data_IF_847580442894
#
_entry.id   IF_847580442894
#
_cell.length_a   1.000
_cell.length_b   1.000
_cell.length_c   1.000
_cell.angle_alpha   90.00
_cell.angle_beta   90.00
_cell.angle_gamma   90.00
#
_symmetry.space_group_name_H-M   'P 1'
#
loop_
_entity.id
_entity.type
_entity.pdbx_description
1 polymer ?
#
# COMPACT_ATOMS: atom_id res chain seq x y z
N UNK A 1 28.00 -7.86 44.04
CA UNK A 1 28.30 -8.16 42.43
C UNK A 1 27.11 -6.98 42.00
N UNK A 2 27.65 -6.11 40.82
CA UNK A 2 27.13 -5.19 39.85
C UNK A 2 26.17 -5.83 39.18
N UNK A 3 24.64 -5.90 38.79
CA UNK A 3 23.82 -6.42 37.69
C UNK A 3 24.55 -6.09 36.48
N UNK A 4 25.17 -7.23 36.12
CA UNK A 4 24.83 -6.91 34.56
C UNK A 4 23.59 -6.61 33.59
N UNK A 5 23.16 -5.28 33.48
CA UNK A 5 22.20 -5.03 32.40
C UNK A 5 22.59 -5.82 30.86
N UNK A 6 21.36 -6.88 30.86
CA UNK A 6 21.48 -7.17 29.57
C UNK A 6 21.00 -6.32 28.11
N UNK A 7 22.01 -5.73 27.11
CA UNK A 7 21.55 -4.68 26.42
C UNK A 7 19.78 -4.94 26.00
N UNK A 8 18.89 -4.42 26.05
CA UNK A 8 17.61 -4.51 25.30
C UNK A 8 18.16 -4.92 24.19
N UNK A 9 17.60 -6.40 23.64
CA UNK A 9 17.70 -6.17 22.13
C UNK A 9 16.63 -5.47 21.48
N UNK A 10 16.63 -4.19 20.90
CA UNK A 10 16.16 -3.12 20.58
C UNK A 10 15.76 -4.14 19.22
N UNK A 11 13.90 -4.07 19.13
CA UNK A 11 13.38 -4.71 17.94
C UNK A 11 13.20 -4.51 16.56
N UNK A 12 13.67 -5.17 15.57
CA UNK A 12 14.05 -5.06 14.34
C UNK A 12 13.07 -3.84 13.70
N UNK A 13 13.97 -3.27 13.01
CA UNK A 13 12.65 -1.69 12.74
C UNK A 13 12.43 -3.15 11.20
N UNK A 14 12.71 -3.61 10.45
CA UNK A 14 11.79 -4.31 9.66
C UNK A 14 11.12 -5.43 9.82
N UNK A 15 10.11 -6.32 8.85
CA UNK A 15 10.08 -7.28 8.96
C UNK A 15 10.18 -8.02 7.61
N UNK A 16 10.43 -8.86 7.10
CA UNK A 16 9.77 -9.26 5.64
C UNK A 16 8.76 -10.25 5.50
N UNK A 17 7.74 -9.74 4.56
CA UNK A 17 6.63 -10.16 4.19
C UNK A 17 6.05 -11.40 4.51
N UNK A 18 7.22 -12.63 3.63
CA UNK A 18 7.34 -13.74 3.82
C UNK A 18 6.78 -14.01 5.43
N UNK A 19 7.41 -13.32 6.41
CA UNK A 19 7.16 -13.84 7.58
C UNK A 19 6.32 -13.41 8.88
N UNK A 20 5.32 -12.73 7.78
CA UNK A 20 4.43 -12.06 8.32
C UNK A 20 2.83 -12.96 8.29
N UNK A 21 1.97 -12.56 9.45
CA UNK A 21 0.60 -13.17 9.11
C UNK A 21 -0.33 -12.09 9.62
N UNK A 22 -1.68 -12.20 9.73
CA UNK A 22 -3.09 -11.48 10.40
C UNK A 22 -2.73 -11.18 11.84
N UNK A 23 -1.81 -11.77 12.15
CA UNK A 23 -1.82 -11.56 13.99
C UNK A 23 -0.80 -10.54 13.84
N UNK A 24 -0.05 -10.41 13.06
CA UNK A 24 0.69 -8.98 12.76
C UNK A 24 0.23 -7.28 12.85
N UNK A 25 -1.33 -7.35 12.85
CA UNK A 25 -2.01 -5.98 12.43
C UNK A 25 -1.19 -5.00 12.97
N UNK A 26 -0.82 -5.17 14.10
CA UNK A 26 -0.63 -4.11 15.55
C UNK A 26 0.69 -3.93 15.03
N UNK A 27 1.98 -4.79 14.48
CA UNK A 27 3.54 -4.52 14.55
C UNK A 27 3.49 -3.76 13.10
N UNK A 28 2.53 -4.20 11.69
CA UNK A 28 3.03 -3.52 10.57
C UNK A 28 1.73 -3.00 9.93
N UNK A 29 0.37 -3.35 10.30
CA UNK A 29 -0.80 -2.56 10.04
C UNK A 29 -1.20 -3.32 8.88
N UNK A 30 -2.78 -3.86 8.81
CA UNK A 30 -3.41 -4.10 8.05
C UNK A 30 -3.13 -4.84 6.76
N UNK A 31 -2.55 -3.81 6.06
CA UNK A 31 -1.95 -4.36 4.61
C UNK A 31 -1.00 -4.87 4.68
N UNK A 32 -0.17 -4.89 5.24
CA UNK A 32 1.34 -5.43 5.30
C UNK A 32 1.55 -6.85 6.27
N UNK A 33 0.25 -6.83 6.75
CA UNK A 33 0.19 -8.30 7.64
C UNK A 33 -0.92 -9.49 6.90
N UNK A 34 -1.56 -8.95 6.10
CA UNK A 34 -2.89 -9.31 4.46
C UNK A 34 -1.52 -9.76 3.33
N UNK A 35 -0.78 -9.04 3.18
CA UNK A 35 0.42 -9.28 2.79
C UNK A 35 1.28 -10.24 2.68
N UNK A 36 1.55 -10.44 3.75
CA UNK A 36 2.20 -11.98 4.48
C UNK A 36 1.72 -13.08 4.72
N UNK A 37 0.06 -12.94 5.02
CA UNK A 37 -0.97 -14.13 4.45
C UNK A 37 -1.05 -14.82 3.36
N UNK A 38 -1.30 -13.64 2.68
CA UNK A 38 -0.94 -14.34 0.85
C UNK A 38 0.24 -14.87 0.36
N UNK A 39 1.27 -14.43 0.84
CA UNK A 39 2.16 -14.91 0.61
C UNK A 39 2.13 -16.48 0.99
N UNK A 40 2.24 -16.29 2.25
CA UNK A 40 1.89 -17.85 2.96
C UNK A 40 0.54 -19.03 2.27
N UNK A 41 0.04 -18.23 2.00
CA UNK A 41 -1.01 -18.95 1.56
C UNK A 41 -1.28 -19.46 0.14
N UNK A 42 -1.06 -18.30 -0.61
CA UNK A 42 -1.04 -18.41 -2.24
C UNK A 42 0.26 -19.44 -2.82
N UNK A 43 1.59 -19.40 -1.56
CA UNK A 43 2.55 -20.25 -2.25
C UNK A 43 2.78 -21.74 -3.19
N UNK A 44 1.60 -22.50 -2.44
CA UNK A 44 1.44 -23.41 -2.89
C UNK A 44 0.51 -23.86 -4.48
N UNK A 45 -0.15 -22.56 -4.47
CA UNK A 45 -0.91 -22.44 -5.53
C UNK A 45 -0.94 -22.15 -6.65
N UNK A 46 0.34 -21.51 -6.98
CA UNK A 46 1.38 -20.85 -8.10
C UNK A 46 1.10 -19.75 -8.48
N UNK A 47 0.45 -19.03 -7.48
CA UNK A 47 0.05 -17.41 -7.74
C UNK A 47 1.06 -16.62 -6.72
N UNK A 48 1.56 -15.48 -7.54
CA UNK A 48 2.94 -15.31 -7.05
C UNK A 48 2.53 -13.83 -6.83
N UNK A 49 2.85 -13.49 -5.27
CA UNK A 49 2.72 -12.50 -4.45
C UNK A 49 3.94 -12.13 -4.44
N UNK A 50 4.33 -10.66 -4.98
CA UNK A 50 5.70 -9.76 -5.12
C UNK A 50 5.90 -9.93 -3.46
N UNK A 51 7.15 -10.63 -3.13
CA UNK A 51 8.17 -10.17 -1.91
C UNK A 51 8.35 -8.34 -1.83
N UNK A 52 8.98 -8.52 -0.42
CA UNK A 52 9.59 -7.19 0.31
C UNK A 52 9.05 -7.31 1.68
N UNK A 53 9.26 -6.22 2.09
CA UNK A 53 9.42 -6.09 3.68
C UNK A 53 8.41 -4.75 4.30
N UNK A 54 8.21 -5.02 5.23
CA UNK A 54 7.59 -3.94 6.43
C UNK A 54 8.08 -2.92 7.37
N UNK A 55 8.35 -1.75 7.48
CA UNK A 55 9.11 -1.62 8.79
C UNK A 55 8.00 -1.54 9.94
N UNK A 56 8.21 -1.33 11.13
CA UNK A 56 7.24 -1.59 12.25
C UNK A 56 6.48 -0.31 12.61
N UNK A 57 5.75 -0.48 13.40
CA UNK A 57 5.03 1.08 13.80
C UNK A 57 5.95 1.05 14.76
N UNK A 58 7.22 0.12 15.48
CA UNK A 58 7.88 0.55 16.59
C UNK A 58 8.72 1.55 16.14
N UNK A 59 9.40 1.71 14.73
CA UNK A 59 9.67 2.47 13.97
C UNK A 59 9.42 3.55 13.57
N UNK A 60 8.10 3.66 13.41
CA UNK A 60 7.49 5.13 13.17
C UNK A 60 7.78 5.70 14.94
N UNK A 61 7.37 5.14 15.87
CA UNK A 61 7.59 5.94 17.09
C UNK A 61 9.17 6.13 17.40
N UNK A 62 9.70 5.37 17.07
CA UNK A 62 11.28 5.14 17.64
C UNK A 62 11.31 7.36 15.96
N UNK A 63 11.07 7.10 15.15
CA UNK A 63 11.52 8.44 14.00
C UNK A 63 10.90 9.26 15.01
N UNK A 64 9.89 9.70 15.48
CA UNK A 64 9.38 10.88 16.18
C UNK A 64 9.62 11.13 16.89
N UNK A 65 9.81 9.89 18.33
CA UNK A 65 11.09 10.43 19.62
C UNK A 65 12.53 11.01 18.96
N UNK A 66 13.15 10.38 18.41
CA UNK A 66 14.72 10.48 17.31
C UNK A 66 14.78 12.34 17.15
N UNK A 67 13.79 12.87 16.92
CA UNK A 67 13.18 13.99 15.97
C UNK A 67 12.23 15.36 16.64
N UNK A 68 12.21 14.82 18.02
CA UNK A 68 11.13 15.31 18.92
C UNK A 68 9.76 15.62 18.15
N UNK A 69 9.65 14.85 17.71
CA UNK A 69 8.44 15.08 16.79
C UNK A 69 6.97 15.01 17.56
N UNK A 70 7.20 14.39 18.68
CA UNK A 70 5.71 13.66 19.05
C UNK A 70 4.90 14.97 20.21
N UNK A 71 5.63 15.62 20.63
CA UNK A 71 5.41 17.15 21.20
C UNK A 71 5.03 18.28 20.64
N UNK A 72 5.72 18.71 19.66
CA UNK A 72 5.29 19.20 18.21
C UNK A 72 4.07 18.94 17.91
N UNK A 73 4.04 17.59 17.18
CA UNK A 73 2.57 17.13 16.92
C UNK A 73 1.96 17.58 17.90
N UNK A 74 1.60 17.16 18.96
CA UNK A 74 0.65 17.70 19.67
C UNK A 74 0.04 18.81 20.38
N UNK A 75 1.67 19.37 19.96
CA UNK A 75 1.19 21.24 20.68
C UNK A 75 0.53 21.72 18.74
N UNK A 76 0.47 21.05 17.79
CA UNK A 76 0.23 21.74 16.79
C UNK A 76 -1.44 21.30 16.30
N UNK A 77 -1.72 19.92 17.12
CA UNK A 77 -3.08 19.46 17.33
C UNK A 77 -3.67 20.31 18.21
N UNK A 78 -3.06 20.27 19.12
CA UNK A 78 -4.13 21.24 20.57
C UNK A 78 -3.98 22.69 20.00
N UNK A 79 -3.38 23.58 19.50
CA UNK A 79 -3.60 24.46 18.44
C UNK A 79 -4.43 24.48 17.67
N UNK A 80 -4.83 24.08 16.91
CA UNK A 80 -6.26 23.73 15.85
C UNK A 80 -7.09 23.39 16.32
N UNK A 81 -7.20 22.78 17.67
CA UNK A 81 -8.60 21.82 18.24
C UNK A 81 -8.63 22.95 19.01
N UNK A 82 -8.01 24.39 19.76
CA UNK A 82 -8.44 25.67 20.23
C UNK A 82 -8.67 26.71 18.97
N UNK A 83 -8.92 26.61 17.76
CA UNK A 83 -9.36 27.68 17.08
C UNK A 83 -7.98 28.59 16.32
N UNK A 84 -6.89 28.34 16.81
CA UNK A 84 -5.63 29.30 16.97
C UNK A 84 -5.09 29.14 14.94
N UNK A 85 -5.23 28.06 14.84
CA UNK A 85 -4.88 27.55 13.20
C UNK A 85 -5.98 26.83 12.41
N UNK A 86 -6.19 26.61 11.28
CA UNK A 86 -6.54 25.89 10.79
C UNK A 86 -5.90 24.17 9.76
N UNK A 87 -6.71 23.16 10.60
CA UNK A 87 -6.27 22.07 9.46
C UNK A 87 -5.33 22.13 8.79
N UNK A 88 -5.47 22.73 7.53
CA UNK A 88 -4.42 22.76 6.61
C UNK A 88 -2.81 23.42 6.93
N UNK A 89 -2.61 24.59 7.86
CA UNK A 89 -1.80 24.58 8.45
C UNK A 89 -1.37 23.81 9.58
N UNK A 90 -1.96 23.25 10.17
CA UNK A 90 -1.48 22.44 11.03
C UNK A 90 -1.03 21.14 10.59
N UNK A 91 -1.62 20.51 9.46
CA UNK A 91 -1.02 19.16 9.14
C UNK A 91 0.00 19.81 7.77
N UNK A 92 0.40 20.87 6.95
CA UNK A 92 1.02 21.14 6.53
C UNK A 92 2.71 20.77 7.25
N UNK A 93 2.42 22.01 8.84
CA UNK A 93 3.24 22.19 9.18
C UNK A 93 4.24 20.70 9.83
N UNK A 94 3.05 19.90 10.26
CA UNK A 94 3.63 18.60 10.99
C UNK A 94 4.08 17.79 9.45
N UNK A 95 3.64 17.64 8.72
CA UNK A 95 4.27 17.13 7.31
C UNK A 95 5.22 17.52 6.84
N UNK A 96 5.69 18.93 7.31
CA UNK A 96 6.82 19.11 6.71
C UNK A 96 8.65 18.95 7.43
N UNK A 97 7.75 18.69 8.99
CA UNK A 97 8.65 18.29 10.00
C UNK A 97 9.06 17.04 9.62
N UNK A 98 8.14 16.18 9.68
CA UNK A 98 8.35 14.70 9.16
C UNK A 98 9.40 14.32 8.06
N UNK A 99 9.12 15.30 7.08
CA UNK A 99 9.82 14.84 5.82
C UNK A 99 11.41 15.70 6.05
N UNK A 100 11.15 16.43 7.17
CA UNK A 100 12.60 17.32 7.46
C UNK A 100 13.73 16.14 8.36
N UNK A 101 12.49 15.30 8.79
CA UNK A 101 13.49 14.49 10.25
C UNK A 101 14.32 13.70 9.65
N UNK A 102 15.36 13.34 10.19
CA UNK A 102 16.43 12.17 9.72
C UNK A 102 15.82 10.62 10.87
N UNK A 103 16.07 9.44 10.14
CA UNK A 103 15.94 7.88 10.65
C UNK A 103 17.03 7.72 11.63
N UNK A 104 16.78 7.83 12.72
CA UNK A 104 17.94 7.09 13.45
C UNK A 104 19.00 6.11 12.37
N UNK A 105 20.33 5.53 13.12
CA UNK A 105 21.14 5.38 11.93
C UNK A 105 21.28 4.34 11.91
N UNK A 106 21.06 3.69 13.18
CA UNK A 106 20.66 1.75 12.88
C UNK A 106 19.34 1.56 12.34
N UNK A 107 18.07 2.24 12.45
CA UNK A 107 17.31 2.28 11.35
C UNK A 107 17.22 2.31 10.20
N UNK A 108 17.66 3.54 9.60
CA UNK A 108 18.20 3.34 8.52
C UNK A 108 18.55 2.53 7.87
N UNK A 109 19.54 1.53 8.37
CA UNK A 109 20.66 0.83 8.06
C UNK A 109 19.83 -0.38 8.14
N UNK A 110 19.23 -0.84 8.62
CA UNK A 110 18.11 -1.47 8.37
C UNK A 110 17.25 -1.81 7.03
N UNK A 111 16.62 -0.69 6.85
CA UNK A 111 16.33 -0.32 6.14
C UNK A 111 16.56 -0.71 4.52
N UNK A 112 18.33 0.53 4.80
CA UNK A 112 18.91 0.02 3.66
C UNK A 112 19.33 -1.39 3.38
N UNK A 113 20.11 -1.86 4.08
CA UNK A 113 19.74 -3.52 3.97
C UNK A 113 18.61 -4.10 3.61
N UNK A 114 17.74 -3.92 3.83
CA UNK A 114 16.68 -4.84 3.71
C UNK A 114 16.26 -4.28 1.94
N UNK A 115 16.42 -3.32 1.28
CA UNK A 115 16.08 -2.65 0.34
C UNK A 115 17.46 -3.35 -0.59
N UNK A 116 18.48 -3.51 -0.08
CA UNK A 116 19.58 -3.83 -1.06
C UNK A 116 19.15 -5.38 -1.13
N UNK A 117 18.75 -6.28 0.27
CA UNK A 117 18.56 -7.37 0.03
C UNK A 117 17.43 -8.27 -1.03
N UNK A 118 16.52 -6.96 -1.05
CA UNK A 118 15.15 -7.34 -1.85
C UNK A 118 15.94 -7.38 -3.49
N UNK A 119 16.73 -5.92 -3.57
CA UNK A 119 16.91 -6.11 -5.07
C UNK A 119 18.04 -7.06 -5.46
N UNK A 120 18.91 -7.70 -4.65
CA UNK A 120 19.61 -8.33 -4.94
C UNK A 120 18.94 -10.05 -4.84
N UNK A 121 18.03 -10.19 -4.50
CA UNK A 121 17.11 -11.17 -4.69
C UNK A 121 15.94 -10.94 -5.97
N UNK A 122 15.81 -10.24 -6.52
CA UNK A 122 15.42 -9.77 -7.98
C UNK A 122 16.58 -9.66 -9.39
N UNK A 123 17.74 -9.73 -8.68
CA UNK A 123 18.69 -9.60 -9.84
C UNK A 123 19.26 -7.84 -10.18
N UNK A 124 18.90 -7.17 -9.20
CA UNK A 124 19.01 -5.91 -9.62
C UNK A 124 19.73 -5.10 -8.88
N UNK A 125 20.37 -3.69 -9.26
CA UNK A 125 20.96 -2.93 -8.62
C UNK A 125 20.26 -2.24 -7.41
N UNK A 126 19.36 -1.87 -8.28
CA UNK A 126 18.23 -0.69 -6.97
C UNK A 126 16.66 -1.17 -8.14
N UNK A 127 16.41 -2.35 -6.98
CA UNK A 127 14.89 -3.13 -7.61
C UNK A 127 14.16 -1.64 -7.40
N UNK A 128 12.87 -1.72 -8.23
CA UNK A 128 11.80 -0.76 -8.26
C UNK A 128 10.90 -1.16 -7.46
N UNK A 129 10.47 -0.36 -6.48
CA UNK A 129 9.44 -1.02 -5.30
C UNK A 129 7.96 -0.03 -5.21
N UNK A 130 7.03 -0.26 -4.72
CA UNK A 130 5.93 0.32 -4.47
C UNK A 130 6.22 0.65 -3.47
N UNK A 131 6.28 1.80 -2.89
CA UNK A 131 6.44 2.52 -1.11
C UNK A 131 4.67 2.88 -0.25
N UNK A 132 4.28 1.77 -0.16
CA UNK A 132 2.85 2.03 1.12
C UNK A 132 2.94 1.94 2.15
N UNK A 133 1.85 3.05 2.98
CA UNK A 133 2.08 3.30 4.37
C UNK A 133 0.63 2.56 4.62
N UNK A 134 0.63 1.50 5.82
CA UNK A 134 -0.46 0.66 6.38
C UNK A 134 -0.60 1.04 8.14
N UNK A 135 -1.39 1.89 8.52
CA UNK A 135 -1.96 1.74 9.55
C UNK A 135 -2.09 0.99 10.28
N UNK A 136 -1.53 1.09 11.46
CA UNK A 136 -1.97 0.03 12.93
C UNK A 136 -3.48 -0.50 13.33
N UNK A 137 -4.20 0.64 12.89
CA UNK A 137 -5.61 1.03 12.85
C UNK A 137 -6.62 1.07 11.72
N UNK A 138 -5.78 0.44 10.33
CA UNK A 138 -6.67 0.30 9.41
C UNK A 138 -7.87 -0.43 8.97
N UNK A 139 -7.90 -1.63 9.39
CA UNK A 139 -8.81 -2.77 9.39
C UNK A 139 -9.63 -3.15 10.50
N UNK A 140 -10.16 -1.75 11.81
CA UNK A 140 -10.96 -2.46 12.42
C UNK A 140 -12.53 -2.73 11.77
N UNK A 141 -13.22 -3.18 12.76
CA UNK A 141 -14.42 -3.62 12.33
C UNK A 141 -15.33 -2.79 11.47
N UNK A 142 -14.94 -1.88 12.64
CA UNK A 142 -16.11 -0.36 12.34
C UNK A 142 -15.35 0.79 11.43
N UNK A 143 -14.18 0.49 11.30
CA UNK A 143 -13.35 1.63 10.67
C UNK A 143 -12.29 1.43 9.64
N UNK A 144 -12.59 1.99 8.49
CA UNK A 144 -11.65 1.88 7.63
C UNK A 144 -11.04 3.16 7.13
N UNK A 145 -9.62 2.85 7.25
CA UNK A 145 -9.07 4.32 6.28
C UNK A 145 -8.58 3.84 4.93
N UNK A 146 -9.63 3.20 4.19
CA UNK A 146 -9.25 2.76 2.70
C UNK A 146 -8.96 4.34 1.75
N UNK A 147 -8.42 4.72 1.24
CA UNK A 147 -8.17 5.34 0.20
C UNK A 147 -7.36 6.76 0.84
N UNK A 148 -7.34 6.94 2.49
CA UNK A 148 -6.67 7.91 3.16
C UNK A 148 -5.21 8.11 3.02
N UNK A 149 -4.39 6.96 2.62
CA UNK A 149 -2.98 7.09 2.42
C UNK A 149 -2.38 6.95 1.27
N UNK A 150 -1.36 7.09 1.23
CA UNK A 150 -0.61 7.64 0.03
C UNK A 150 0.59 6.19 -0.69
N UNK A 151 0.41 6.03 -1.46
CA UNK A 151 1.56 5.06 -2.25
C UNK A 151 2.83 6.13 -3.37
N UNK A 152 3.52 5.08 -3.24
CA UNK A 152 4.76 5.84 -4.09
C UNK A 152 5.22 4.92 -4.63
N UNK A 153 5.31 4.91 -6.26
CA UNK A 153 4.89 3.68 -7.32
C UNK A 153 6.88 3.83 -7.77
N UNK A 154 7.42 2.84 -8.16
CA UNK A 154 8.52 2.89 -9.05
C UNK A 154 9.96 3.60 -8.50
N UNK A 155 9.80 3.58 -7.14
CA UNK A 155 10.63 4.43 -6.27
C UNK A 155 11.78 3.11 -5.91
N UNK A 156 13.09 3.63 -6.62
CA UNK A 156 14.23 2.97 -7.02
C UNK A 156 15.49 3.58 -6.40
N UNK A 157 16.01 2.91 -5.43
CA UNK A 157 17.47 3.27 -4.86
C UNK A 157 17.55 3.35 -3.56
N UNK A 158 17.71 3.50 -2.33
CA UNK A 158 18.23 3.31 -1.12
C UNK A 158 17.52 4.95 -0.38
N UNK A 159 18.43 5.61 -1.23
CA UNK A 159 17.62 7.73 -0.98
C UNK A 159 16.38 7.72 -1.39
N UNK A 160 15.92 7.47 -2.05
CA UNK A 160 14.39 7.70 -2.52
C UNK A 160 13.44 6.87 -1.86
N UNK A 161 14.07 5.97 -1.61
CA UNK A 161 13.13 4.92 -0.86
C UNK A 161 13.29 5.27 0.72
N UNK A 162 14.45 5.74 1.56
CA UNK A 162 14.14 6.46 2.67
C UNK A 162 13.19 7.68 2.85
N UNK A 163 13.61 8.55 1.73
CA UNK A 163 12.72 9.25 1.49
C UNK A 163 10.56 9.46 1.22
N UNK A 164 10.69 7.82 0.55
CA UNK A 164 9.49 7.65 0.46
C UNK A 164 8.27 7.48 1.94
N UNK A 165 9.80 6.26 2.84
CA UNK A 165 9.28 6.00 4.00
C UNK A 165 8.65 7.19 4.66
N UNK A 166 9.39 8.43 4.80
CA UNK A 166 9.04 9.96 5.52
C UNK A 166 7.73 10.50 4.78
N UNK A 167 7.37 10.09 3.61
CA UNK A 167 6.27 11.14 2.85
C UNK A 167 5.24 9.87 3.26
N UNK A 168 5.48 8.53 3.32
CA UNK A 168 4.12 7.93 4.41
C UNK A 168 4.11 8.02 5.42
N UNK A 169 4.89 8.07 6.22
CA UNK A 169 4.88 8.82 7.55
C UNK A 169 4.18 9.99 8.08
N UNK A 170 4.45 10.82 6.84
CA UNK A 170 3.89 12.50 6.78
C UNK A 170 2.34 12.49 6.52
N UNK A 171 1.67 11.23 5.58
CA UNK A 171 0.50 11.27 5.25
C UNK A 171 -0.66 10.91 5.92
N UNK A 172 0.01 10.43 7.35
CA UNK A 172 -0.62 10.56 8.17
C UNK A 172 -1.58 11.93 8.85
N UNK A 173 -1.17 12.85 8.75
CA UNK A 173 -1.25 14.43 9.19
C UNK A 173 -1.53 14.54 7.47
N UNK A 174 -2.10 14.28 6.64
CA UNK A 174 -2.96 14.71 5.81
C UNK A 174 -4.62 15.70 6.07
N UNK A 175 -5.27 16.32 5.55
CA UNK A 175 -6.41 17.15 6.13
C UNK A 175 -7.22 15.89 6.54
N UNK A 176 -7.10 15.43 5.42
CA UNK A 176 -8.52 14.14 5.19
C UNK A 176 -8.13 13.13 5.87
N UNK A 177 -6.66 13.10 6.16
CA UNK A 177 -6.81 11.27 7.29
C UNK A 177 -6.69 12.24 9.36
N UNK A 178 -6.43 13.24 9.23
CA UNK A 178 -6.87 14.13 10.86
C UNK A 178 -8.31 14.17 10.92
N UNK A 179 -9.30 14.81 9.62
CA UNK A 179 -10.55 14.61 10.04
C UNK A 179 -11.14 13.46 10.06
N UNK A 180 -10.61 12.40 9.33
CA UNK A 180 -11.11 11.03 9.76
C UNK A 180 -10.99 10.61 11.07
N UNK A 181 -10.30 10.33 11.63
CA UNK A 181 -9.32 10.11 13.05
C UNK A 181 -10.47 11.14 14.01
N UNK A 182 -10.42 12.15 13.85
CA UNK A 182 -11.77 13.34 15.01
C UNK A 182 -12.44 12.47 14.12
N UNK A 183 -13.54 12.12 13.36
CA UNK A 183 -14.64 11.70 13.15
C UNK A 183 -15.35 10.25 13.64
N UNK A 184 -14.11 9.73 13.94
CA UNK A 184 -14.22 8.43 14.33
C UNK A 184 -13.61 8.36 16.02
N UNK A 185 -13.12 9.40 16.34
CA UNK A 185 -12.57 9.28 17.92
C UNK A 185 -11.92 9.09 17.95
N UNK A 186 -10.87 8.52 17.36
CA UNK A 186 -9.39 7.91 17.53
C UNK A 186 -8.29 9.38 17.65
N UNK A 187 -7.92 8.84 18.75
CA UNK A 187 -6.43 9.48 19.17
C UNK A 187 -4.93 9.65 18.26
N UNK A 188 -5.03 10.94 17.58
CA UNK A 188 -4.30 11.49 16.84
C UNK A 188 -2.84 10.52 17.06
N UNK A 189 -2.52 10.65 18.29
CA UNK A 189 -1.05 9.56 18.78
C UNK A 189 -0.85 8.61 19.20
N UNK A 190 -1.98 7.69 19.12
CA UNK A 190 -2.54 6.34 19.26
C UNK A 190 -2.24 5.72 17.98
N UNK A 191 -2.35 6.06 16.81
CA UNK A 191 -2.81 5.37 15.21
C UNK A 191 -1.18 5.43 14.86
N UNK A 192 -0.22 4.49 14.49
CA UNK A 192 0.91 4.49 14.59
C UNK A 192 0.69 3.52 13.02
N UNK A 193 2.40 3.98 12.34
CA UNK A 193 2.11 3.66 10.74
C UNK A 193 3.44 3.05 10.33
N UNK A 194 3.05 1.98 9.76
CA UNK A 194 4.25 0.89 9.27
C UNK A 194 4.20 1.10 7.57
N UNK A 195 5.19 1.25 7.05
CA UNK A 195 5.16 1.41 5.42
C UNK A 195 5.79 0.15 4.81
N UNK A 196 5.23 -0.19 4.01
CA UNK A 196 5.47 -1.83 3.23
C UNK A 196 6.30 -1.34 1.75
N UNK A 197 7.59 -2.11 1.57
CA UNK A 197 7.96 -1.88 0.78
C UNK A 197 7.90 -3.25 -0.31
N UNK A 198 7.61 -2.97 -1.69
CA UNK A 198 7.00 -4.68 -1.89
C UNK A 198 7.80 -3.71 -3.63
N UNK A 199 7.87 -5.10 -4.36
CA UNK A 199 8.76 -5.74 -5.46
C UNK A 199 7.59 -4.84 -6.35
N UNK A 200 7.78 -3.79 -7.50
CA UNK A 200 6.74 -3.89 -8.50
C UNK A 200 6.35 -4.63 -9.75
N UNK A 201 5.29 -5.07 -9.82
CA UNK A 201 5.15 -5.54 -11.03
C UNK A 201 4.85 -5.23 -12.14
N UNK A 202 5.90 -5.22 -13.31
CA UNK A 202 5.38 -4.55 -14.89
C UNK A 202 4.67 -4.86 -15.43
N UNK A 203 3.26 -4.34 -15.00
CA UNK A 203 1.73 -4.55 -15.62
C UNK A 203 1.59 -3.95 -16.94
N UNK A 204 1.38 -4.76 -17.78
CA UNK A 204 0.57 -4.24 -18.92
C UNK A 204 -0.90 -3.99 -18.97
N UNK A 205 -1.54 -4.80 -17.76
CA UNK A 205 -2.84 -4.75 -17.62
C UNK A 205 -3.26 -4.98 -16.00
N UNK A 206 -3.91 -4.51 -15.11
CA UNK A 206 -3.97 -4.58 -13.97
C UNK A 206 -5.34 -4.00 -13.60
N UNK A 207 -6.14 -5.55 -12.35
CA UNK A 207 -7.18 -5.11 -12.22
C UNK A 207 -7.79 -5.26 -10.42
N UNK A 208 -8.76 -5.19 -10.12
CA UNK A 208 -9.26 -5.94 -8.88
C UNK A 208 -10.37 -6.79 -9.27
N UNK A 209 -9.75 -8.09 -8.51
CA UNK A 209 -11.26 -8.84 -8.84
C UNK A 209 -11.99 -9.20 -6.99
N UNK A 210 -13.17 -9.32 -6.65
CA UNK A 210 -14.07 -9.65 -5.88
C UNK A 210 -15.00 -11.23 -6.53
N UNK A 211 -14.42 -11.85 -4.85
CA UNK A 211 -14.66 -13.44 -5.21
C UNK A 211 -16.18 -13.60 -4.35
N UNK A 212 -17.13 -12.59 -4.60
CA UNK A 212 -18.41 -12.09 -4.81
C UNK A 212 -19.32 -11.08 -5.31
N UNK A 213 -20.45 -11.36 -5.54
CA UNK A 213 -20.94 -10.05 -6.73
C UNK A 213 -21.06 -8.89 -5.54
N UNK A 214 -20.61 -8.03 -5.62
CA UNK A 214 -20.38 -6.52 -4.65
C UNK A 214 -21.57 -5.81 -4.84
N UNK A 215 -22.31 -5.84 -5.75
CA UNK A 215 -23.66 -5.04 -5.81
C UNK A 215 -25.15 -5.98 -5.22
N UNK A 216 -24.92 -7.03 -5.88
CA UNK A 216 -26.20 -7.88 -5.45
C UNK A 216 -26.04 -9.09 -4.21
N UNK A 217 -24.63 -8.93 -3.46
CA UNK A 217 -23.91 -10.32 -2.46
C UNK A 217 -23.87 -11.94 -3.08
N UNK A 218 -24.47 -11.94 -4.31
CA UNK A 218 -24.49 -13.11 -4.65
C UNK A 218 -23.08 -13.68 -4.76
N UNK A 219 -22.93 -14.75 -3.85
CA UNK A 219 -21.49 -15.56 -3.39
C UNK A 219 -20.96 -16.34 -4.50
N UNK A 220 -21.74 -16.59 -5.48
CA UNK A 220 -21.27 -17.77 -6.62
C UNK A 220 -20.49 -17.19 -8.23
N UNK A 221 -20.86 -15.32 -7.61
CA UNK A 221 -19.72 -15.14 -8.86
C UNK A 221 -18.99 -14.38 -8.44
N UNK A 222 -18.17 -14.34 -8.92
CA UNK A 222 -16.31 -13.85 -8.62
C UNK A 222 -16.67 -12.44 -10.20
N UNK A 223 -16.26 -11.19 -9.52
CA UNK A 223 -16.40 -10.19 -10.49
C UNK A 223 -15.50 -9.36 -10.47
N UNK A 224 -14.81 -9.41 -12.05
CA UNK A 224 -12.91 -8.93 -12.16
C UNK A 224 -13.24 -7.68 -12.66
N UNK A 225 -12.96 -6.34 -12.17
CA UNK A 225 -12.63 -5.46 -13.23
C UNK A 225 -11.06 -4.66 -13.55
N UNK A 226 -11.13 -4.83 -14.92
CA UNK A 226 -9.66 -4.69 -15.27
C UNK A 226 -9.44 -3.24 -16.51
N UNK A 227 -8.46 -2.88 -16.42
CA UNK A 227 -7.92 -1.88 -17.07
C UNK A 227 -6.38 -1.93 -17.76
N UNK A 228 -5.93 -1.19 -18.60
CA UNK A 228 -4.39 -0.90 -19.36
C UNK A 228 -3.83 -0.15 -18.33
N UNK A 229 -2.37 -1.03 -18.06
CA UNK A 229 -1.19 0.02 -17.20
C UNK A 229 -1.45 -0.71 -15.74
N UNK A 230 -1.00 0.50 -15.10
CA UNK A 230 -1.09 0.00 -13.64
C UNK A 230 -2.36 -0.16 -13.21
N UNK A 231 -2.60 -0.37 -12.06
CA UNK A 231 -3.88 -0.83 -11.54
C UNK A 231 -4.22 0.33 -10.59
N UNK A 232 -3.67 1.43 -10.54
CA UNK A 232 -3.80 2.88 -9.70
C UNK A 232 -5.14 3.29 -10.29
N UNK A 233 -5.47 3.16 -11.48
CA UNK A 233 -6.40 3.84 -12.08
C UNK A 233 -7.68 3.03 -11.95
N UNK A 234 -7.76 1.72 -11.95
CA UNK A 234 -9.03 0.71 -11.44
C UNK A 234 -9.13 1.02 -9.74
N UNK A 235 -7.79 0.79 -9.15
CA UNK A 235 -8.72 1.29 -7.75
C UNK A 235 -8.71 2.29 -7.07
N UNK A 236 -8.69 3.75 -8.02
CA UNK A 236 -9.10 4.78 -7.63
C UNK A 236 -10.40 5.68 -8.25
N UNK A 237 -11.21 4.45 -9.17
CA UNK A 237 -12.33 4.70 -10.04
C UNK A 237 -11.91 6.02 -10.75
N UNK A 238 -10.74 5.58 -11.21
CA UNK A 238 -10.43 7.17 -12.03
C UNK A 238 -10.60 7.05 -13.61
N UNK A 239 -11.12 5.58 -13.54
CA UNK A 239 -11.78 5.07 -15.12
C UNK A 239 -12.74 4.49 -15.32
N UNK A 240 -13.39 4.13 -16.41
CA UNK A 240 -14.37 2.95 -16.22
C UNK A 240 -13.84 1.82 -16.84
N UNK A 241 -13.65 0.01 -15.95
CA UNK A 241 -12.43 -0.38 -16.19
C UNK A 241 -13.80 -1.36 -16.95
N UNK A 242 -13.29 -2.74 -18.21
CA UNK A 242 -13.83 -3.60 -18.26
C UNK A 242 -14.51 -4.74 -17.41
N UNK A 243 -15.39 -5.00 -17.20
CA UNK A 243 -16.15 -6.26 -16.15
C UNK A 243 -16.45 -7.32 -16.61
N UNK A 244 -15.95 -8.50 -15.91
CA UNK A 244 -16.44 -9.68 -16.14
C UNK A 244 -16.67 -10.58 -15.36
N UNK A 245 -17.81 -11.00 -15.65
CA UNK A 245 -18.73 -11.71 -14.21
C UNK A 245 -18.21 -13.49 -14.51
N UNK A 246 -17.88 -14.10 -13.37
CA UNK A 246 -17.49 -15.28 -13.58
C UNK A 246 -18.39 -16.20 -12.59
N UNK A 247 -18.90 -17.20 -13.17
CA UNK A 247 -19.87 -18.17 -11.81
C UNK A 247 -19.39 -19.01 -11.61
N UNK A 248 -18.22 -19.01 -10.63
CA UNK A 248 -17.88 -20.30 -9.75
C UNK A 248 -18.42 -21.76 -9.92
N UNK A 249 -19.38 -22.02 -9.71
CA UNK A 249 -19.61 -23.48 -10.02
C UNK A 249 -19.46 -23.91 -11.20
N UNK A 250 -18.90 -23.37 -12.54
CA UNK A 250 -19.18 -23.76 -13.71
C UNK A 250 -17.50 -24.07 -14.42
N UNK A 251 -16.49 -23.40 -13.11
CA UNK A 251 -15.12 -23.86 -12.96
C UNK A 251 -14.95 -25.63 -13.08
N UNK A 252 -15.74 -26.13 -12.34
CA UNK A 252 -15.24 -27.44 -12.28
C UNK A 252 -16.15 -28.46 -13.78
N UNK A 253 -16.62 -28.04 -14.34
CA UNK A 253 -17.45 -28.75 -15.82
C UNK A 253 -17.05 -28.05 -17.03
N UNK A 254 -15.99 -28.40 -17.57
CA UNK A 254 -15.77 -28.24 -19.01
C UNK A 254 -17.03 -28.31 -20.34
N UNK A 255 -17.57 -28.63 -19.62
CA UNK A 255 -19.05 -28.85 -20.69
C UNK A 255 -19.57 -27.12 -20.66
N UNK A 256 -18.98 -26.58 -19.37
CA UNK A 256 -20.09 -24.74 -19.53
C UNK A 256 -19.02 -24.12 -19.35
N UNK A 257 -19.37 -22.80 -20.16
CA UNK A 257 -18.57 -21.74 -20.09
C UNK A 257 -19.10 -20.60 -18.63
N UNK A 258 -17.87 -20.89 -17.62
CA UNK A 258 -18.00 -20.20 -16.26
C UNK A 258 -17.74 -18.84 -16.71
N UNK A 259 -17.49 -18.14 -17.68
CA UNK A 259 -17.64 -17.10 -17.79
C UNK A 259 -18.88 -16.24 -18.65
N UNK A 260 -19.82 -15.43 -17.70
CA UNK A 260 -21.26 -15.47 -18.04
C UNK A 260 -21.37 -13.85 -18.31
N UNK A 261 -20.52 -13.11 -18.22
CA UNK A 261 -21.01 -11.63 -18.20
C UNK A 261 -19.18 -11.04 -18.67
N UNK A 262 -19.64 -10.05 -19.97
CA UNK A 262 -18.54 -8.83 -19.88
C UNK A 262 -18.78 -7.60 -20.10
N UNK A 263 -18.69 -6.48 -19.90
CA UNK A 263 -19.18 -5.73 -19.90
C UNK A 263 -17.83 -4.37 -20.57
N UNK A 264 -17.67 -4.28 -21.28
CA UNK A 264 -16.65 -2.79 -21.93
C UNK A 264 -16.77 -1.88 -21.57
N UNK A 265 -16.11 -1.50 -20.53
CA UNK A 265 -15.60 -0.01 -20.57
C UNK A 265 -14.68 1.18 -21.60
N UNK A 266 -15.03 2.07 -21.18
CA UNK A 266 -14.09 3.05 -22.02
C UNK A 266 -12.46 3.62 -21.89
N UNK A 267 -12.40 3.12 -20.84
CA UNK A 267 -11.07 3.00 -20.02
C UNK A 267 -9.85 4.06 -20.43
N UNK A 268 -10.31 5.12 -20.17
CA UNK A 268 -10.10 6.29 -21.13
C UNK A 268 -8.38 7.04 -21.48
N UNK A 269 -7.77 6.50 -19.94
CA UNK A 269 -6.50 6.27 -19.46
C UNK A 269 -6.24 5.43 -18.80
N UNK A 270 -4.55 5.02 -18.76
CA UNK A 270 -3.79 4.05 -18.15
C UNK A 270 -2.99 5.13 -17.52
N UNK A 271 -2.18 4.63 -16.23
CA UNK A 271 -0.97 4.97 -16.13
C UNK A 271 0.24 3.55 -16.74
N UNK A 272 1.41 4.72 -17.30
CA UNK A 272 2.42 3.78 -17.40
C UNK A 272 4.02 4.32 -16.60
N UNK A 273 4.88 3.44 -16.52
CA UNK A 273 6.23 4.14 -16.32
C UNK A 273 6.71 5.12 -17.54
N UNK A 274 7.34 5.85 -16.16
CA UNK A 274 8.31 6.87 -17.09
C UNK A 274 8.87 6.87 -17.51
N UNK A 275 10.32 7.02 -18.79
CA UNK A 275 11.28 7.11 -18.79
C UNK A 275 12.16 8.50 -18.86
N UNK A 276 12.97 8.69 -18.16
CA UNK A 276 13.58 10.02 -17.75
C UNK A 276 13.80 10.44 -16.33
N UNK A 277 14.88 11.61 -15.56
CA UNK A 277 14.97 11.73 -15.05
C UNK A 277 13.34 12.41 -13.95
N UNK A 278 12.38 12.57 -14.43
CA UNK A 278 11.09 12.75 -13.64
C UNK A 278 10.30 11.93 -13.04
N UNK A 279 8.92 12.55 -12.81
CA UNK A 279 8.06 11.13 -11.92
C UNK A 279 8.35 10.01 -12.17
N UNK A 280 8.37 9.00 -11.37
CA UNK A 280 8.39 7.29 -12.30
C UNK A 280 7.50 6.93 -13.29
N UNK A 281 6.45 7.52 -12.91
CA UNK A 281 4.75 7.15 -13.51
C UNK A 281 4.48 8.16 -14.46
N UNK A 282 3.39 8.14 -15.46
CA UNK A 282 2.81 9.28 -15.89
C UNK A 282 1.44 8.32 -16.65
N UNK A 283 0.78 9.32 -16.50
CA UNK A 283 -1.38 9.14 -17.25
C UNK A 283 -0.71 9.67 -18.60
N UNK A 284 -1.61 8.44 -19.41
CA UNK A 284 -1.54 9.29 -20.53
C UNK A 284 -2.44 8.45 -21.11
N UNK A 285 -3.38 9.07 -22.30
CA UNK A 285 -4.59 8.57 -22.79
C UNK A 285 -4.27 6.98 -23.42
N UNK A 286 -5.29 6.22 -23.96
CA UNK A 286 -5.38 4.91 -24.34
C UNK A 286 -5.38 5.27 -25.72
N UNK A 287 -5.11 4.41 -26.22
CA UNK A 287 -5.42 4.17 -28.14
C UNK A 287 -6.93 3.74 -28.12
N UNK A 288 -7.19 4.39 -29.04
CA UNK A 288 -8.73 3.67 -29.83
C UNK A 288 -8.69 2.08 -30.18
N UNK A 289 -7.54 1.70 -30.19
CA UNK A 289 -7.43 0.16 -30.03
C UNK A 289 -7.56 -0.63 -28.89
N UNK A 290 -6.94 0.15 -27.57
CA UNK A 290 -7.08 -0.20 -26.43
C UNK A 290 -8.59 -0.08 -25.92
N UNK A 291 -9.11 1.21 -26.44
CA UNK A 291 -10.60 1.41 -25.71
C UNK A 291 -11.44 0.57 -26.53
N UNK A 292 -11.28 0.47 -27.82
CA UNK A 292 -12.20 -1.08 -27.72
C UNK A 292 -11.87 -2.11 -27.90
N UNK A 293 -11.18 -2.77 -27.51
CA UNK A 293 -10.88 -4.12 -27.03
C UNK A 293 -10.70 -4.40 -25.58
N UNK A 294 -11.28 -5.66 -25.15
CA UNK A 294 -11.40 -6.27 -23.71
C UNK A 294 -9.87 -6.11 -23.75
N UNK A 295 -9.92 -5.89 -22.66
CA UNK A 295 -8.17 -5.61 -21.48
C UNK A 295 -7.77 -7.32 -21.54
N UNK A 296 -8.74 -8.32 -20.88
CA UNK A 296 -8.69 -9.84 -20.72
C UNK A 296 -9.01 -10.40 -21.67
N UNK A 297 -8.20 -11.67 -22.25
CA UNK A 297 -8.81 -13.03 -22.62
C UNK A 297 -9.38 -14.00 -22.16
N UNK A 298 -10.20 -14.61 -22.43
CA UNK A 298 -11.01 -16.04 -21.64
C UNK A 298 -9.61 -16.63 -20.92
N UNK A 299 -8.93 -17.14 -21.52
CA UNK A 299 -7.72 -17.74 -20.46
C UNK A 299 -7.28 -17.24 -19.79
N UNK A 300 -7.18 -15.21 -19.84
CA UNK A 300 -6.55 -14.78 -18.76
C UNK A 300 -7.46 -14.87 -17.67
N UNK A 301 -8.85 -14.48 -17.75
CA UNK A 301 -9.98 -14.61 -16.96
C UNK A 301 -10.25 -15.76 -16.34
N UNK A 302 -9.83 -17.19 -16.86
CA UNK A 302 -10.17 -18.17 -16.31
C UNK A 302 -8.69 -18.70 -15.66
N UNK A 303 -7.79 -18.03 -15.56
CA UNK A 303 -6.32 -18.33 -15.02
C UNK A 303 -6.58 -17.72 -13.82
N UNK A 304 -7.24 -16.52 -13.28
CA UNK A 304 -7.24 -15.81 -12.11
C UNK A 304 -8.40 -16.96 -11.04
#
# INVERSE_FOLDING_TARGET
>A
MPNATTPSRTASAIRWFETLDNEDVSLVGGKNASLGEMIGALKDSGIRVPDGFATTADTYRRFLEANDLTEHIRAELEAWDAGEQSLNETGTTIRTRIRQGAFPEGVAEEIREGYRSLSAAYGADAADVAVRSSATAEDLPDASFAGQQESYLDVRGVTAVLTACKRCFASLFTDRAVTYREEQGFDHMEVALSVGLQKMVRADKAGVMFTIDTESGFPDNAIINAGWGLGETVVKGSINPDQYTVYKPFLENEALTPIVGKTKGDKAKKIVYAEGDGEPTKTVETTEEERNALVLSDDEILTM
#
